data_IF_314957484646
#
_entry.id   IF_314957484646
#
_cell.length_a   1.000
_cell.length_b   1.000
_cell.length_c   1.000
_cell.angle_alpha   90.00
_cell.angle_beta   90.00
_cell.angle_gamma   90.00
#
_symmetry.space_group_name_H-M   'P 1'
#
loop_
_entity.id
_entity.type
_entity.pdbx_description
1 polymer ?
#
# COMPACT_ATOMS: atom_id res chain seq x y z
N UNK A 1 -13.75 10.27 16.33
CA UNK A 1 -14.69 11.25 15.70
C UNK A 1 -13.63 11.17 14.52
N UNK A 2 -13.68 9.99 13.62
CA UNK A 2 -12.64 10.15 12.06
C UNK A 2 -13.58 11.53 11.19
N UNK A 3 -12.64 12.24 11.08
CA UNK A 3 -13.09 13.62 10.21
C UNK A 3 -13.73 12.71 8.91
N UNK A 4 -14.57 13.12 7.89
CA UNK A 4 -15.30 12.60 6.95
C UNK A 4 -14.25 12.43 5.47
N UNK A 5 -13.27 13.64 5.81
CA UNK A 5 -11.94 13.40 4.78
C UNK A 5 -10.88 12.25 4.81
N UNK A 6 -10.92 11.66 6.13
CA UNK A 6 -9.85 10.68 6.32
C UNK A 6 -10.93 9.51 5.84
N UNK A 7 -12.08 9.75 5.46
CA UNK A 7 -12.88 7.88 5.07
C UNK A 7 -12.77 8.33 3.51
N UNK A 8 -12.83 9.45 3.18
CA UNK A 8 -12.43 9.57 1.77
C UNK A 8 -11.21 9.15 1.16
N UNK A 9 -10.17 9.59 1.76
CA UNK A 9 -8.56 9.68 1.16
C UNK A 9 -8.34 8.24 1.68
N UNK A 10 -8.93 7.38 2.89
CA UNK A 10 -8.82 5.94 2.57
C UNK A 10 -9.93 4.87 1.45
N UNK A 11 -10.44 5.42 1.19
CA UNK A 11 -11.27 4.67 0.00
C UNK A 11 -10.81 5.51 -1.45
N UNK A 12 -9.86 6.32 -1.66
CA UNK A 12 -9.22 6.31 -2.58
C UNK A 12 -7.74 5.69 -2.65
N UNK A 13 -7.45 5.48 -1.44
CA UNK A 13 -6.39 4.47 -1.77
C UNK A 13 -6.42 3.08 -1.72
N UNK A 14 -7.73 2.57 -1.02
CA UNK A 14 -7.60 1.19 -1.28
C UNK A 14 -7.99 0.51 -2.61
N UNK A 15 -8.91 1.71 -3.77
CA UNK A 15 -9.35 1.97 -4.85
C UNK A 15 -8.06 1.59 -6.05
N UNK A 16 -6.97 2.90 -5.30
CA UNK A 16 -5.83 2.57 -6.50
C UNK A 16 -5.43 1.59 -5.98
N UNK A 17 -5.14 0.50 -4.85
CA UNK A 17 -4.32 -0.77 -4.50
C UNK A 17 -5.31 -1.58 -5.58
N UNK A 18 -6.32 -1.42 -5.37
CA UNK A 18 -7.28 -2.58 -6.46
C UNK A 18 -7.00 -2.51 -7.52
N UNK A 19 -6.72 -0.96 -7.73
CA UNK A 19 -6.74 -1.56 -9.16
C UNK A 19 -5.24 -1.35 -9.85
N UNK A 20 -4.46 -1.03 -8.89
CA UNK A 20 -2.82 -2.15 -9.56
C UNK A 20 -3.21 -3.83 -9.29
N UNK A 21 -4.23 -3.64 -8.65
CA UNK A 21 -3.99 -5.36 -8.33
C UNK A 21 -3.26 -5.91 -7.14
N UNK A 22 -3.01 -4.93 -6.45
CA UNK A 22 -2.25 -5.13 -4.88
C UNK A 22 -3.33 -5.60 -4.02
N UNK A 23 -3.51 -6.07 -2.62
CA UNK A 23 -4.12 -6.84 -1.62
C UNK A 23 -3.47 -5.95 -0.64
N UNK A 24 -4.65 -6.12 0.28
CA UNK A 24 -4.77 -5.44 1.42
C UNK A 24 -5.07 -6.50 2.81
N UNK A 25 -4.10 -6.65 3.12
CA UNK A 25 -3.89 -7.41 4.74
C UNK A 25 -3.71 -6.68 6.17
N UNK A 26 -4.96 -7.34 6.60
CA UNK A 26 -4.37 -6.88 8.87
C UNK A 26 -3.70 -8.13 9.06
N UNK A 27 -2.76 -7.60 9.37
CA UNK A 27 -1.80 -8.14 10.75
C UNK A 27 -2.06 -7.72 12.23
N UNK A 28 -2.80 -8.00 12.70
CA UNK A 28 -3.15 -7.32 14.05
C UNK A 28 -3.63 -5.96 14.31
N UNK A 29 -2.86 -4.88 14.39
CA UNK A 29 -3.02 -3.53 14.76
C UNK A 29 -2.11 -2.88 13.09
N UNK A 30 -1.15 -3.49 12.45
CA UNK A 30 -0.83 -3.37 11.29
C UNK A 30 -1.64 -3.29 10.05
N UNK A 31 -1.66 -2.82 8.93
CA UNK A 31 -2.22 -2.89 7.68
C UNK A 31 -0.82 -3.39 6.93
N UNK A 32 -1.09 -4.66 5.98
CA UNK A 32 0.40 -4.67 4.86
C UNK A 32 -0.38 -4.60 3.18
N UNK A 33 0.35 -3.94 2.67
CA UNK A 33 -0.14 -3.86 1.54
C UNK A 33 0.88 -4.84 0.14
N UNK A 34 0.45 -5.87 -0.15
CA UNK A 34 1.27 -6.77 -0.88
C UNK A 34 0.51 -7.02 -2.70
N UNK A 35 1.93 -7.26 -3.11
CA UNK A 35 1.57 -7.35 -4.76
C UNK A 35 2.85 -7.56 -5.80
N UNK A 36 2.68 -8.16 -6.79
CA UNK A 36 3.66 -8.20 -7.26
C UNK A 36 4.49 -6.82 -7.54
N UNK A 37 6.09 -6.33 -6.92
CA UNK A 37 7.08 -5.91 -6.83
C UNK A 37 6.56 -4.87 -5.94
N UNK A 38 5.50 -5.14 -4.71
CA UNK A 38 5.00 -4.09 -4.03
C UNK A 38 4.99 -4.71 -2.54
N UNK A 39 5.52 -4.81 -1.10
CA UNK A 39 5.82 -5.49 -0.15
C UNK A 39 5.21 -4.12 0.75
N UNK A 40 4.42 -3.42 1.29
CA UNK A 40 4.40 -2.02 1.90
C UNK A 40 3.72 -2.67 3.46
N UNK A 41 4.16 -2.32 4.84
CA UNK A 41 3.29 -2.51 5.63
C UNK A 41 3.25 -1.00 6.62
N UNK A 42 2.40 -0.82 7.25
CA UNK A 42 2.05 -0.06 8.08
C UNK A 42 1.36 0.47 8.83
N UNK A 43 1.31 0.98 9.89
CA UNK A 43 0.50 0.62 11.52
C UNK A 43 -1.11 1.22 11.14
N UNK A 44 -1.30 1.69 10.22
CA UNK A 44 -2.65 2.36 9.31
C UNK A 44 -2.19 2.39 7.73
N UNK A 45 -3.46 2.22 7.18
CA UNK A 45 -3.86 2.51 5.74
C UNK A 45 -3.49 3.93 5.32
N UNK A 46 -3.85 4.74 6.48
CA UNK A 46 -3.23 6.43 6.13
C UNK A 46 -1.93 7.05 5.91
N UNK A 47 -1.12 5.70 6.08
CA UNK A 47 0.60 6.26 6.37
C UNK A 47 0.92 5.85 4.93
N UNK A 48 0.49 5.18 4.42
CA UNK A 48 0.88 4.49 2.66
C UNK A 48 0.66 5.55 1.67
N UNK A 49 1.66 6.00 1.20
CA UNK A 49 1.55 6.88 0.16
C UNK A 49 1.06 5.99 -1.45
N UNK A 50 1.00 6.71 -2.38
CA UNK A 50 0.83 5.93 -3.89
C UNK A 50 2.45 5.92 -4.45
N UNK A 51 3.47 6.38 -3.79
CA UNK A 51 5.12 6.17 -3.87
C UNK A 51 4.86 5.12 -3.55
N UNK A 52 4.86 4.58 -2.23
CA UNK A 52 4.92 3.41 -1.50
C UNK A 52 4.35 2.27 -2.32
N UNK A 53 3.12 2.43 -2.84
CA UNK A 53 2.93 1.22 -4.00
C UNK A 53 3.51 1.05 -5.39
N UNK A 54 4.30 1.82 -5.67
CA UNK A 54 5.57 1.51 -6.71
C UNK A 54 6.37 0.41 -6.48
N UNK A 55 6.23 -0.94 -7.42
CA UNK A 55 6.91 -1.82 -7.36
C UNK A 55 8.78 -1.13 -7.61
N UNK A 56 9.34 -1.74 -6.17
CA UNK A 56 10.43 -2.07 -5.93
C UNK A 56 11.19 -2.72 -7.81
N UNK A 57 11.62 -1.73 -8.14
CA UNK A 57 12.48 -2.12 -9.53
C UNK A 57 13.52 -2.83 -8.96
N UNK A 58 13.59 -3.59 -8.91
CA UNK A 58 14.97 -4.43 -8.30
C UNK A 58 15.46 -4.29 -9.49
N UNK A 59 16.36 -3.84 -9.81
CA UNK A 59 17.30 -3.39 -11.19
C UNK A 59 17.71 -5.16 -11.39
N UNK A 60 17.11 -5.56 -12.41
CA UNK A 60 17.71 -7.09 -13.26
C UNK A 60 18.67 -6.81 -13.73
N UNK A 61 19.58 -6.96 -13.00
CA UNK A 61 21.15 -6.53 -13.23
C UNK A 61 22.18 -6.43 -12.20
N UNK A 62 22.49 -6.90 -11.94
CA UNK A 62 24.04 -6.77 -10.63
C UNK A 62 24.29 -7.83 -9.33
N UNK A 63 24.36 -9.38 -9.96
CA UNK A 63 24.93 -10.28 -9.36
C UNK A 63 26.39 -10.12 -10.25
N UNK A 64 27.41 -9.92 -9.18
CA UNK A 64 28.79 -10.06 -9.50
C UNK A 64 29.25 -11.41 -9.99
#
# INVERSE_FOLDING_TARGET
MKTVRQQEMEAQLRAEIAQRGLRIEQHGKAVRVVGVGVDVMASRLTYITVRDLEPISTPAGGAA
#
